data_IF_039650895719
#
_entry.id   IF_039650895719
#
_cell.length_a   1.000
_cell.length_b   1.000
_cell.length_c   1.000
_cell.angle_alpha   90.00
_cell.angle_beta   90.00
_cell.angle_gamma   90.00
#
_symmetry.space_group_name_H-M   'P 1'
#
loop_
_entity.id
_entity.type
_entity.pdbx_description
1 polymer ?
#
# COMPACT_ATOMS: atom_id res chain seq x y z
N UNK A 1 -4.91 -9.47 5.72
CA UNK A 1 -4.76 -9.20 4.33
C UNK A 1 -3.06 -8.79 4.42
N UNK A 2 -2.58 -8.95 3.23
CA UNK A 2 -1.39 -8.52 2.82
C UNK A 2 -1.02 -7.36 2.36
N UNK A 3 -0.17 -6.67 2.46
CA UNK A 3 0.21 -4.80 1.99
C UNK A 3 1.62 -4.96 1.06
N UNK A 4 1.71 -4.28 -0.25
CA UNK A 4 3.14 -4.49 -0.57
C UNK A 4 2.90 -2.80 -1.03
N UNK A 5 4.52 -2.26 -1.32
CA UNK A 5 4.46 -1.11 -1.91
C UNK A 5 5.63 -1.10 -2.95
N UNK A 6 4.96 -0.62 -4.72
CA UNK A 6 5.49 -0.25 -5.90
C UNK A 6 6.37 1.16 -5.64
N UNK A 7 7.12 1.38 -6.33
CA UNK A 7 8.09 2.43 -6.60
C UNK A 7 7.40 2.62 -7.84
N UNK A 8 6.15 3.97 -7.80
CA UNK A 8 5.29 4.52 -8.68
C UNK A 8 6.31 5.31 -9.96
N UNK A 9 7.64 5.73 -9.77
CA UNK A 9 7.81 6.11 -10.91
C UNK A 9 9.30 5.48 -11.47
N UNK A 10 9.65 4.16 -11.57
CA UNK A 10 10.04 3.36 -11.58
C UNK A 10 9.10 1.92 -12.33
N UNK A 11 8.24 1.58 -11.74
CA UNK A 11 7.49 0.54 -11.90
C UNK A 11 6.05 0.56 -12.09
N UNK A 12 5.18 0.10 -12.93
CA UNK A 12 3.69 0.21 -12.69
C UNK A 12 2.67 -0.62 -12.25
N UNK A 13 3.70 -1.49 -11.32
CA UNK A 13 3.25 -2.51 -10.46
C UNK A 13 2.26 -3.90 -11.43
N UNK A 14 2.56 -4.37 -12.27
CA UNK A 14 1.87 -5.14 -13.61
C UNK A 14 1.97 -6.39 -12.61
N UNK A 15 2.31 -6.96 -12.16
CA UNK A 15 2.51 -8.34 -11.72
C UNK A 15 1.41 -8.38 -10.65
N UNK A 16 1.44 -7.04 -9.68
CA UNK A 16 0.14 -7.20 -8.60
C UNK A 16 -1.07 -7.24 -9.66
N UNK A 17 -1.64 -6.14 -10.52
CA UNK A 17 -2.84 -5.91 -11.15
C UNK A 17 -2.88 -7.67 -12.14
N UNK A 18 -2.21 -8.12 -12.30
CA UNK A 18 -2.23 -9.39 -13.01
C UNK A 18 -2.74 -10.78 -12.04
N UNK A 19 -2.19 -10.26 -11.00
CA UNK A 19 -2.14 -11.17 -9.82
C UNK A 19 -3.87 -11.19 -8.74
N UNK A 20 -5.05 -9.80 -9.79
CA UNK A 20 -5.54 -9.47 -8.61
C UNK A 20 -5.64 -9.16 -7.49
N UNK A 21 -4.58 -8.09 -6.80
CA UNK A 21 -4.41 -7.30 -6.10
C UNK A 21 -5.16 -6.16 -6.05
N UNK A 22 -5.94 -5.49 -4.99
CA UNK A 22 -6.69 -4.45 -5.14
C UNK A 22 -5.82 -3.01 -4.81
N UNK A 23 -5.42 -2.68 -5.63
CA UNK A 23 -4.76 -0.82 -5.54
C UNK A 23 -5.60 0.01 -4.72
N UNK A 24 -4.79 0.66 -3.86
CA UNK A 24 -5.42 1.53 -2.72
C UNK A 24 -5.42 2.94 -3.12
N UNK A 25 -4.19 3.72 -3.80
CA UNK A 25 -3.64 4.58 -4.21
C UNK A 25 -2.22 5.13 -3.80
N UNK A 26 -1.77 6.08 -3.34
CA UNK A 26 -0.43 6.31 -3.36
C UNK A 26 -0.21 7.20 -1.91
N UNK A 27 1.17 6.19 -1.36
CA UNK A 27 2.17 7.15 -0.21
C UNK A 27 1.98 8.72 -0.43
N UNK A 28 1.87 9.66 0.92
CA UNK A 28 2.78 11.09 0.74
C UNK A 28 3.49 10.91 0.32
N UNK A 29 5.00 9.79 0.52
CA UNK A 29 6.02 10.05 -0.03
C UNK A 29 7.16 10.59 1.40
N UNK A 30 6.34 9.97 2.70
CA UNK A 30 7.12 10.55 3.66
C UNK A 30 8.11 8.84 3.88
N UNK A 31 9.32 9.24 4.64
CA UNK A 31 10.00 8.55 4.79
C UNK A 31 9.97 8.55 6.48
N UNK A 32 10.89 7.29 7.49
CA UNK A 32 11.00 7.45 9.04
C UNK A 32 12.51 7.07 9.37
N UNK A 33 13.15 7.68 9.80
CA UNK A 33 14.75 7.77 10.62
C UNK A 33 14.42 7.90 11.75
N UNK A 34 14.71 7.02 12.79
CA UNK A 34 14.56 6.22 13.92
C UNK A 34 13.03 7.07 14.56
N UNK A 35 12.89 7.67 15.08
CA UNK A 35 11.33 8.52 15.89
C UNK A 35 11.39 9.70 14.96
N UNK A 36 11.79 9.91 14.11
CA UNK A 36 11.70 11.43 13.06
C UNK A 36 11.16 11.01 12.04
N UNK A 37 9.96 11.17 11.00
CA UNK A 37 9.50 11.62 10.07
C UNK A 37 10.16 12.79 9.13
N UNK A 38 10.22 12.12 7.75
CA UNK A 38 10.71 13.30 7.05
C UNK A 38 10.15 13.25 5.80
N UNK A 39 10.15 13.94 4.94
CA UNK A 39 9.55 14.61 3.86
C UNK A 39 10.90 14.01 2.78
N UNK A 40 10.22 13.02 1.84
CA UNK A 40 11.47 12.95 0.13
C UNK A 40 10.72 12.97 -1.03
N UNK A 41 9.22 12.91 -0.71
CA UNK A 41 8.95 13.07 -2.33
C UNK A 41 8.51 12.33 -3.46
N UNK A 42 9.18 10.84 -2.52
CA UNK A 42 8.75 9.22 -3.57
C UNK A 42 7.70 8.82 -3.46
N UNK A 43 6.60 8.91 -3.57
CA UNK A 43 5.44 8.21 -3.32
C UNK A 43 5.52 7.20 -3.99
N UNK A 44 4.89 5.93 -3.36
CA UNK A 44 4.79 4.18 -3.58
C UNK A 44 3.29 4.52 -4.13
N UNK A 45 2.90 3.20 -4.92
CA UNK A 45 1.53 2.59 -5.03
C UNK A 45 1.35 1.91 -4.03
N UNK A 46 0.31 1.70 -3.88
CA UNK A 46 -0.06 0.69 -2.47
C UNK A 46 -1.25 -0.42 -3.13
N UNK A 47 -0.86 -1.80 -2.91
CA UNK A 47 -1.47 -2.75 -3.29
C UNK A 47 -1.29 -3.47 -2.12
N UNK A 48 -3.16 -4.19 -2.41
CA UNK A 48 -3.32 -5.15 -1.13
C UNK A 48 -4.10 -6.78 -1.78
N UNK A 49 -3.57 -7.32 -0.94
CA UNK A 49 -4.25 -8.80 -1.11
C UNK A 49 -5.37 -9.22 0.02
N UNK A 50 -6.59 -9.44 -0.11
CA UNK A 50 -7.11 -10.47 0.94
C UNK A 50 -6.69 -11.53 1.63
N UNK A 51 -6.26 -11.79 2.52
CA UNK A 51 -6.50 -13.16 2.75
C UNK A 51 -7.39 -14.05 3.51
N UNK A 52 -8.45 -13.37 3.91
CA UNK A 52 -9.61 -13.99 4.27
C UNK A 52 -10.51 -13.03 3.40
N UNK A 53 -11.82 -13.74 3.34
CA UNK A 53 -12.86 -12.90 3.11
C UNK A 53 -13.80 -12.13 3.58
N UNK A 54 -13.41 -12.14 5.11
CA UNK A 54 -14.17 -11.03 5.75
C UNK A 54 -13.44 -10.27 6.46
N UNK A 55 -12.02 -9.61 5.82
CA UNK A 55 -11.37 -9.31 5.82
C UNK A 55 -11.17 -7.52 6.36
N UNK A 56 -12.64 -6.66 5.30
CA UNK A 56 -13.23 -5.57 5.97
C UNK A 56 -13.78 -5.80 7.42
N UNK A 57 -14.22 -6.79 7.67
CA UNK A 57 -15.35 -7.02 9.06
C UNK A 57 -13.93 -6.89 10.03
N UNK A 58 -13.14 -7.49 9.78
CA UNK A 58 -11.57 -7.74 10.74
C UNK A 58 -10.95 -6.26 11.02
N UNK A 59 -10.93 -5.31 9.71
CA UNK A 59 -10.26 -4.33 10.18
C UNK A 59 -11.29 -2.77 10.30
N UNK A 60 -12.45 -3.14 9.84
CA UNK A 60 -12.68 -1.46 10.11
C UNK A 60 -13.26 -1.59 11.37
N UNK A 61 -12.97 -0.26 11.76
CA UNK A 61 -13.29 0.03 13.42
C UNK A 61 -14.66 0.39 13.36
N UNK A 62 -15.62 -0.25 14.05
CA UNK A 62 -16.61 0.18 13.81
C UNK A 62 -16.59 1.68 14.74
N UNK A 63 -17.28 2.89 13.87
CA UNK A 63 -17.41 4.19 14.14
C UNK A 63 -18.48 4.37 14.48
#
# INVERSE_FOLDING_TARGET
>A
LVETFVYANRFKGTCYKAANWIYLGKTIGKGRRGMKYFIHNQPKDVYVYPLCKDYLKILRCNL
#
